data_IF_665796667425
#
_entry.id   IF_665796667425
#
_cell.length_a   1.000
_cell.length_b   1.000
_cell.length_c   1.000
_cell.angle_alpha   90.00
_cell.angle_beta   90.00
_cell.angle_gamma   90.00
#
_symmetry.space_group_name_H-M   'P 1'
#
loop_
_entity.id
_entity.type
_entity.pdbx_description
1 polymer ?
#
# COMPACT_ATOMS: atom_id res chain seq x y z
N UNK A 1 -21.10 20.54 58.27
CA UNK A 1 -20.44 20.59 57.18
C UNK A 1 -20.95 19.65 56.56
N UNK A 2 -20.20 19.72 55.18
CA UNK A 2 -20.22 19.35 53.26
C UNK A 2 -18.79 18.65 53.41
N UNK A 3 -19.64 16.79 53.05
CA UNK A 3 -18.57 16.51 52.13
C UNK A 3 -19.43 15.78 51.38
N UNK A 4 -19.22 16.46 49.84
CA UNK A 4 -19.41 15.83 48.64
C UNK A 4 -18.93 15.40 47.81
N UNK A 5 -18.29 13.58 48.03
CA UNK A 5 -17.55 12.48 47.55
C UNK A 5 -17.72 12.74 45.85
N UNK A 6 -16.84 13.39 45.18
CA UNK A 6 -17.20 13.44 43.98
C UNK A 6 -16.31 12.07 43.29
N UNK A 7 -16.82 11.27 43.17
CA UNK A 7 -15.96 10.34 42.14
C UNK A 7 -16.07 10.68 40.52
N UNK A 8 -14.40 10.75 40.51
CA UNK A 8 -14.08 11.02 39.23
C UNK A 8 -14.17 9.80 38.20
N UNK A 9 -15.19 9.67 37.25
CA UNK A 9 -14.98 8.58 36.22
C UNK A 9 -14.39 9.52 35.45
N UNK A 10 -12.92 8.57 35.35
CA UNK A 10 -11.98 8.60 34.47
C UNK A 10 -12.86 8.16 33.19
N UNK A 11 -13.05 8.88 31.85
CA UNK A 11 -13.50 8.05 30.55
C UNK A 11 -12.39 8.02 29.92
N UNK A 12 -11.71 6.99 30.22
CA UNK A 12 -11.10 6.05 28.97
C UNK A 12 -11.88 5.90 27.12
N UNK A 13 -11.43 7.33 27.03
CA UNK A 13 -11.75 7.44 25.91
C UNK A 13 -11.05 6.46 24.62
N UNK A 14 -11.68 5.66 24.01
CA UNK A 14 -10.81 5.04 23.34
C UNK A 14 -10.56 5.82 22.19
N UNK A 15 -8.99 6.16 21.83
CA UNK A 15 -8.62 6.50 20.85
C UNK A 15 -9.17 5.90 19.54
N UNK A 16 -9.28 6.47 18.28
CA UNK A 16 -10.14 6.30 17.06
C UNK A 16 -8.51 5.33 16.29
N UNK A 17 -8.48 3.96 16.63
CA UNK A 17 -7.72 2.93 16.01
C UNK A 17 -7.67 3.27 14.30
N UNK A 18 -6.72 4.01 14.24
CA UNK A 18 -6.03 5.06 13.28
C UNK A 18 -5.69 4.30 11.89
N UNK A 19 -6.77 3.50 11.25
CA UNK A 19 -6.09 3.37 9.74
C UNK A 19 -6.94 4.94 8.82
N UNK A 20 -5.62 5.26 8.49
CA UNK A 20 -3.99 5.46 8.32
C UNK A 20 -3.79 6.55 6.83
N UNK A 21 -5.20 6.11 5.97
CA UNK A 21 -5.26 7.44 4.98
C UNK A 21 -6.35 8.20 5.38
N UNK A 22 -5.95 9.44 4.85
CA UNK A 22 -7.18 10.61 4.76
C UNK A 22 -8.20 9.95 3.76
N UNK A 23 -9.45 10.64 4.05
CA UNK A 23 -10.93 10.30 2.91
C UNK A 23 -10.37 10.29 1.73
N UNK A 24 -10.70 9.36 0.85
CA UNK A 24 -10.32 9.53 -0.19
C UNK A 24 -8.80 8.98 -0.85
N UNK A 25 -8.25 8.95 -0.01
CA UNK A 25 -6.85 9.05 0.42
C UNK A 25 -6.38 7.70 -0.16
N UNK A 26 -7.02 6.60 0.12
CA UNK A 26 -6.55 5.08 -0.05
C UNK A 26 -6.40 4.54 -1.16
N UNK A 27 -5.10 4.12 -2.08
CA UNK A 27 -4.75 3.50 -3.12
C UNK A 27 -4.52 2.09 -3.04
N UNK A 28 -4.30 1.32 -1.89
CA UNK A 28 -4.46 0.05 -1.73
C UNK A 28 -4.46 -0.25 -0.31
N UNK A 29 -5.16 -1.18 0.23
CA UNK A 29 -5.03 -2.31 1.38
C UNK A 29 -4.94 -3.48 1.22
N UNK A 30 -4.49 -4.61 1.72
CA UNK A 30 -4.95 -5.89 2.55
C UNK A 30 -4.87 -6.29 3.68
N UNK A 31 -5.57 -7.21 4.21
CA UNK A 31 -4.74 -7.72 5.65
C UNK A 31 -3.57 -8.56 5.32
N UNK A 32 -3.03 -9.22 5.80
CA UNK A 32 -1.91 -10.39 6.24
C UNK A 32 -1.98 -10.79 7.45
N UNK A 33 -2.59 -11.55 7.87
CA UNK A 33 -2.69 -12.16 9.29
C UNK A 33 -3.35 -10.94 10.27
N UNK A 34 -2.77 -10.86 11.63
CA UNK A 34 -3.38 -9.95 12.41
C UNK A 34 -2.52 -8.58 11.53
N UNK A 35 -2.10 -8.53 10.75
CA UNK A 35 -1.79 -6.89 10.57
C UNK A 35 -1.97 -5.95 9.01
N UNK A 36 -2.05 -5.07 8.70
CA UNK A 36 -2.56 -4.57 7.54
C UNK A 36 -1.62 -4.49 6.68
N UNK A 37 -1.37 -4.45 5.39
CA UNK A 37 -0.82 -3.50 4.55
C UNK A 37 -1.63 -2.34 4.02
N UNK A 38 -1.29 -1.04 3.94
CA UNK A 38 -1.70 0.50 3.15
C UNK A 38 -0.71 0.88 2.26
N UNK A 39 -1.49 1.75 1.10
CA UNK A 39 -0.77 2.50 0.21
C UNK A 39 -1.56 3.71 0.49
N UNK A 40 -1.59 4.92 0.77
CA UNK A 40 -1.91 6.27 0.81
C UNK A 40 -1.19 7.13 0.11
N UNK A 41 -2.03 8.02 -0.79
CA UNK A 41 -2.10 9.13 -1.14
C UNK A 41 -1.83 10.17 -0.14
N UNK A 42 -0.64 11.02 -0.06
CA UNK A 42 -0.54 11.52 0.73
C UNK A 42 0.77 13.01 0.29
N UNK A 43 -0.50 13.97 -0.19
CA UNK A 43 -0.15 15.06 -1.52
C UNK A 43 0.62 14.56 -2.24
N UNK A 44 1.13 14.64 -2.45
CA UNK A 44 2.60 14.42 -3.70
C UNK A 44 3.10 13.19 -3.54
N UNK A 45 3.00 12.49 -2.50
CA UNK A 45 3.50 11.26 -2.00
C UNK A 45 2.46 9.92 -1.99
N UNK A 46 2.69 8.64 -2.33
CA UNK A 46 2.33 7.65 -1.92
C UNK A 46 3.13 7.04 -0.42
N UNK A 47 2.31 6.93 0.86
CA UNK A 47 2.94 5.84 1.64
C UNK A 47 2.66 5.06 2.05
N UNK A 48 3.50 3.95 2.10
CA UNK A 48 3.65 2.30 2.40
C UNK A 48 3.32 2.36 4.29
N UNK A 49 2.36 1.86 4.66
CA UNK A 49 2.40 1.46 6.24
C UNK A 49 1.80 0.09 6.34
N UNK A 50 3.25 -0.75 7.40
CA UNK A 50 2.75 -2.57 7.86
C UNK A 50 2.76 -2.30 8.97
N UNK A 51 2.00 -3.17 9.12
CA UNK A 51 1.67 -3.76 10.67
C UNK A 51 0.07 -3.99 11.54
N UNK A 52 0.62 -3.90 12.68
CA UNK A 52 -1.06 -4.24 13.61
C UNK A 52 -1.76 -2.70 13.10
N UNK A 53 -3.52 -3.02 12.71
CA UNK A 53 -4.36 -2.04 12.55
C UNK A 53 -4.32 -0.58 13.41
N UNK A 54 -4.19 0.75 13.14
CA UNK A 54 -4.02 1.90 13.30
C UNK A 54 -2.80 2.02 14.23
N UNK A 55 -1.60 1.13 14.06
CA UNK A 55 -0.13 1.10 14.94
C UNK A 55 0.82 0.08 13.82
N UNK A 56 0.95 0.74 12.70
CA UNK A 56 2.36 0.06 11.99
C UNK A 56 3.28 -0.06 12.59
N UNK A 57 4.15 -0.46 12.05
CA UNK A 57 5.80 -0.59 12.22
C UNK A 57 6.42 -0.74 11.49
N UNK A 58 5.84 -0.34 10.27
CA UNK A 58 7.22 0.40 9.37
C UNK A 58 6.11 1.09 8.44
N UNK A 59 6.87 2.43 8.21
CA UNK A 59 5.95 3.44 7.45
C UNK A 59 7.45 4.07 6.48
N UNK A 60 6.99 4.16 5.04
CA UNK A 60 7.90 4.49 4.18
C UNK A 60 6.97 5.22 3.30
N UNK A 61 7.65 6.40 2.44
CA UNK A 61 7.22 7.23 1.60
C UNK A 61 7.94 7.45 0.74
N UNK A 62 7.40 7.92 -0.60
CA UNK A 62 7.90 8.11 -2.00
C UNK A 62 7.35 9.45 -2.95
N UNK A 63 7.58 9.68 -3.59
CA UNK A 63 7.14 10.55 -4.53
C UNK A 63 6.86 10.22 -5.29
N UNK A 64 5.46 10.40 -5.66
CA UNK A 64 4.68 10.11 -7.08
C UNK A 64 5.34 9.67 -8.17
N UNK A 65 5.66 10.92 -8.55
CA UNK A 65 6.64 11.04 -9.80
C UNK A 65 8.19 9.94 -9.53
N UNK A 66 8.80 10.18 -8.77
CA UNK A 66 9.46 8.64 -8.19
C UNK A 66 9.47 7.51 -8.07
N UNK A 67 8.12 7.29 -7.85
CA UNK A 67 7.55 5.82 -7.31
C UNK A 67 7.43 5.12 -8.42
N UNK A 68 8.98 3.84 -8.43
CA UNK A 68 8.65 2.42 -8.94
C UNK A 68 7.21 1.72 -8.99
N UNK A 69 6.70 2.15 -9.81
CA UNK A 69 5.67 1.92 -10.12
C UNK A 69 5.33 0.82 -11.64
N UNK A 70 5.01 -0.49 -11.71
CA UNK A 70 5.35 -1.04 -12.89
C UNK A 70 3.92 -1.74 -13.04
N UNK A 71 3.01 -1.16 -14.33
CA UNK A 71 1.92 -1.54 -14.69
C UNK A 71 1.92 -2.78 -15.79
N UNK A 72 1.09 -4.12 -15.59
CA UNK A 72 1.17 -4.88 -16.27
C UNK A 72 1.32 -4.38 -17.90
N UNK A 73 2.95 -5.15 -18.53
CA UNK A 73 3.17 -4.93 -20.57
C UNK A 73 2.31 -5.24 -21.33
N UNK A 74 0.90 -5.87 -20.83
CA UNK A 74 0.03 -6.43 -21.71
C UNK A 74 0.29 -7.91 -22.34
N UNK A 75 1.38 -8.43 -21.15
CA UNK A 75 1.61 -10.03 -22.04
C UNK A 75 1.65 -10.74 -20.99
N UNK A 76 1.33 -11.97 -21.26
CA UNK A 76 1.55 -13.05 -20.63
C UNK A 76 -0.30 -13.42 -20.16
N UNK A 77 -0.27 -14.51 -19.14
CA UNK A 77 -1.69 -15.39 -19.00
C UNK A 77 -2.28 -14.77 -17.52
N UNK A 78 -1.29 -13.62 -16.84
CA UNK A 78 -1.64 -12.96 -15.73
C UNK A 78 -1.32 -11.95 -15.87
N UNK A 79 -2.85 -10.92 -15.76
CA UNK A 79 -2.29 -9.51 -15.12
C UNK A 79 -1.64 -9.09 -13.76
N UNK A 80 -0.74 -8.69 -13.64
CA UNK A 80 0.17 -8.33 -12.69
C UNK A 80 1.01 -6.55 -12.52
N UNK A 81 0.65 -6.26 -11.79
CA UNK A 81 1.68 -4.66 -11.26
C UNK A 81 2.28 -4.70 -9.71
N UNK A 82 3.30 -4.40 -9.87
CA UNK A 82 3.97 -3.65 -8.79
C UNK A 82 4.11 -2.50 -8.52
N UNK A 83 4.52 -2.10 -7.08
CA UNK A 83 4.89 -0.71 -7.07
C UNK A 83 6.38 -1.10 -5.44
N UNK A 84 7.42 -0.47 -5.79
CA UNK A 84 8.10 -0.68 -4.80
C UNK A 84 8.09 0.50 -3.86
N UNK A 85 8.68 0.71 -2.92
CA UNK A 85 9.50 1.36 -1.92
C UNK A 85 10.92 1.21 -1.85
N UNK A 86 11.74 2.10 -1.36
CA UNK A 86 13.37 1.32 -0.71
C UNK A 86 13.50 1.96 0.53
N UNK A 87 14.24 1.25 1.64
CA UNK A 87 14.69 1.88 2.83
C UNK A 87 16.07 1.06 3.37
N UNK A 88 16.92 2.08 3.14
CA UNK A 88 18.29 0.78 3.89
C UNK A 88 18.59 0.28 3.24
N UNK A 89 18.74 -0.50 1.74
CA UNK A 89 18.84 -1.41 0.88
C UNK A 89 17.91 -2.27 1.04
N UNK A 90 16.88 -2.12 1.41
CA UNK A 90 15.63 -2.91 1.11
C UNK A 90 14.67 -2.42 0.40
N UNK A 91 14.13 -3.38 -0.56
CA UNK A 91 13.11 -3.03 -1.32
C UNK A 91 12.09 -3.85 -0.99
N UNK A 92 10.60 -2.88 -0.69
CA UNK A 92 9.49 -3.97 -0.16
C UNK A 92 8.39 -3.62 -1.42
N UNK A 93 7.91 -4.63 -2.28
CA UNK A 93 7.84 -4.48 -3.70
C UNK A 93 6.18 -5.17 -3.24
N UNK A 94 4.87 -4.27 -2.99
CA UNK A 94 3.58 -4.70 -3.54
C UNK A 94 3.09 -5.24 -4.82
N UNK A 95 3.09 -6.15 -4.43
CA UNK A 95 2.07 -6.67 -6.21
C UNK A 95 0.61 -7.36 -6.03
N UNK A 96 -0.26 -6.31 -7.39
CA UNK A 96 -1.56 -7.42 -7.16
C UNK A 96 -1.23 -8.51 -8.60
N UNK A 97 -1.86 -9.37 -8.66
CA UNK A 97 -1.82 -10.22 -9.82
C UNK A 97 -3.77 -11.19 -9.70
N UNK A 98 -3.90 -10.87 -11.36
CA UNK A 98 -5.01 -11.24 -11.31
C UNK A 98 -4.61 -12.67 -12.44
N UNK A 99 -5.31 -13.90 -12.39
CA UNK A 99 -4.19 -15.19 -13.35
C UNK A 99 -6.16 -15.23 -14.20
N UNK A 100 -5.82 -15.10 -15.50
CA UNK A 100 -7.14 -15.59 -16.36
C UNK A 100 -7.82 -16.79 -16.22
N UNK A 101 -7.59 -17.54 -15.05
CA UNK A 101 -7.96 -18.94 -15.33
C UNK A 101 -8.60 -19.04 -13.56
N UNK A 102 -8.32 -18.20 -13.18
CA UNK A 102 -8.79 -18.57 -11.37
C UNK A 102 -9.46 -16.85 -11.10
N UNK A 103 -10.37 -17.13 -10.48
CA UNK A 103 -11.27 -16.06 -9.89
C UNK A 103 -10.61 -15.19 -8.65
N UNK A 104 -10.37 -14.27 -8.76
CA UNK A 104 -9.84 -13.34 -7.35
C UNK A 104 -8.96 -12.84 -7.93
N UNK A 105 -8.53 -11.58 -6.70
CA UNK A 105 -7.46 -10.56 -6.74
C UNK A 105 -6.58 -11.40 -5.79
N UNK A 106 -4.95 -11.59 -6.08
CA UNK A 106 -3.88 -12.17 -5.83
C UNK A 106 -2.70 -11.04 -5.18
N UNK A 107 -2.50 -11.01 -3.90
CA UNK A 107 -1.82 -9.85 -3.65
C UNK A 107 -0.41 -9.75 -2.52
N UNK A 108 0.37 -9.10 -2.39
CA UNK A 108 1.34 -9.43 -1.12
C UNK A 108 2.29 -8.17 -1.58
N UNK A 109 3.42 -8.61 -0.56
CA UNK A 109 4.53 -7.82 -0.25
C UNK A 109 6.21 -8.84 -0.88
N UNK A 110 6.71 -8.73 -1.86
CA UNK A 110 7.83 -9.00 -2.02
C UNK A 110 8.85 -8.46 -1.45
N UNK A 111 9.72 -8.60 -0.18
CA UNK A 111 10.57 -8.07 0.96
C UNK A 111 11.82 -8.74 0.20
N UNK A 112 12.78 -7.58 -0.94
CA UNK A 112 14.07 -8.15 -1.13
C UNK A 112 15.41 -7.31 -0.32
N UNK A 113 16.58 -7.42 -1.02
CA UNK A 113 18.07 -6.99 -0.77
C UNK A 113 18.71 -7.28 -1.56
N UNK A 114 18.88 -5.88 -2.43
CA UNK A 114 19.39 -6.19 -3.43
C UNK A 114 18.67 -7.28 -4.38
N UNK A 115 19.49 -8.67 -4.73
CA UNK A 115 18.77 -9.49 -5.46
C UNK A 115 18.27 -10.20 -4.75
N UNK A 116 18.61 -10.56 -3.46
CA UNK A 116 17.73 -11.87 -2.68
C UNK A 116 16.74 -11.04 -2.32
N UNK A 117 15.80 -12.11 -2.49
CA UNK A 117 14.05 -12.35 -1.58
C UNK A 117 14.41 -12.41 -0.09
N UNK A 118 13.82 -11.72 1.10
CA UNK A 118 14.12 -12.18 2.61
C UNK A 118 12.42 -12.15 2.81
N UNK A 119 11.75 -12.08 2.27
CA UNK A 119 10.42 -12.68 3.20
C UNK A 119 9.20 -12.18 1.32
N UNK A 120 8.18 -13.08 1.16
CA UNK A 120 6.68 -12.94 0.60
C UNK A 120 6.02 -13.19 1.71
N UNK A 121 5.36 -12.14 1.41
CA UNK A 121 4.09 -11.91 2.20
C UNK A 121 2.75 -12.00 1.54
N UNK A 122 1.91 -12.60 1.80
CA UNK A 122 0.51 -13.26 1.33
C UNK A 122 -0.48 -12.25 1.60
N UNK A 123 -1.14 -11.64 0.83
CA UNK A 123 -2.89 -11.17 1.16
C UNK A 123 -3.91 -12.24 1.72
N UNK A 124 -4.65 -11.77 2.84
CA UNK A 124 -5.34 -12.67 3.49
C UNK A 124 -6.42 -12.98 1.54
N UNK A 125 -6.91 -14.44 1.75
CA UNK A 125 -7.88 -14.26 0.49
C UNK A 125 -9.02 -13.57 0.60
N UNK A 126 -9.62 -12.80 -0.47
CA UNK A 126 -10.33 -11.95 -0.70
C UNK A 126 -10.52 -10.43 0.00
N UNK A 127 -8.90 -10.10 1.01
CA UNK A 127 -8.85 -8.78 1.67
C UNK A 127 -8.02 -8.07 0.62
N UNK A 128 -7.86 -7.89 -0.32
CA UNK A 128 -7.02 -6.90 -1.24
C UNK A 128 -8.06 -5.99 -1.80
N UNK A 129 -8.17 -4.77 -1.16
CA UNK A 129 -8.93 -3.53 -2.07
C UNK A 129 -9.13 -3.65 -3.51
N UNK A 130 -8.26 -3.39 -4.48
CA UNK A 130 -8.53 -3.11 -5.54
C UNK A 130 -7.27 -3.71 -6.58
N UNK A 131 -6.97 -3.72 -7.98
CA UNK A 131 -5.59 -3.41 -8.55
C UNK A 131 -5.00 -2.21 -8.17
N UNK A 132 -3.61 -2.29 -8.58
CA UNK A 132 -2.86 -1.14 -8.02
C UNK A 132 -3.45 0.03 -9.80
N UNK A 133 -3.50 -1.16 -10.42
CA UNK A 133 -3.76 -0.37 -12.04
C UNK A 133 -4.85 0.73 -12.20
N UNK A 134 -6.14 0.66 -11.14
CA UNK A 134 -7.33 1.88 -11.32
C UNK A 134 -6.85 2.39 -10.26
N UNK A 135 -5.78 2.88 -9.61
CA UNK A 135 -5.05 4.08 -9.17
C UNK A 135 -3.63 4.81 -9.31
N UNK A 136 -2.79 4.06 -9.46
CA UNK A 136 -1.80 4.13 -9.24
C UNK A 136 -1.34 4.50 -10.87
N UNK A 137 -2.00 4.25 -12.18
CA UNK A 137 -1.30 4.66 -13.44
C UNK A 137 -2.63 5.76 -13.63
N UNK A 138 -3.29 6.06 -13.12
CA UNK A 138 -4.43 7.07 -13.49
C UNK A 138 -3.68 8.35 -12.35
N UNK A 139 -2.86 8.13 -11.35
CA UNK A 139 -2.14 9.12 -10.66
C UNK A 139 -1.37 9.45 -11.03
N UNK A 140 -0.56 9.02 -11.99
CA UNK A 140 0.70 8.94 -12.50
C UNK A 140 0.40 10.34 -13.69
N UNK A 141 -0.61 9.57 -14.66
CA UNK A 141 -0.74 10.16 -15.83
C UNK A 141 -1.50 11.93 -15.31
N UNK A 142 -1.96 11.36 -14.10
CA UNK A 142 -2.60 13.55 -13.79
C UNK A 142 -1.58 14.31 -13.46
N UNK A 143 -0.45 13.93 -13.44
CA UNK A 143 0.96 14.74 -13.24
C UNK A 143 1.60 14.64 -14.62
N UNK A 144 1.22 14.51 -15.39
CA UNK A 144 2.05 14.49 -16.70
C UNK A 144 3.17 13.31 -16.76
N UNK A 145 2.42 12.15 -15.96
CA UNK A 145 3.46 10.74 -16.96
C UNK A 145 3.05 10.00 -17.56
N UNK A 146 3.66 9.15 -18.35
CA UNK A 146 3.23 8.87 -19.98
C UNK A 146 4.02 7.04 -19.25
N UNK A 147 3.59 6.47 -19.60
CA UNK A 147 4.25 4.91 -19.59
C UNK A 147 4.43 4.69 -21.00
N UNK A 148 6.27 4.82 -21.25
CA UNK A 148 6.84 4.13 -22.26
C UNK A 148 7.14 2.57 -22.75
N UNK A 149 6.36 1.86 -21.52
CA UNK A 149 7.02 -0.08 -21.38
C UNK A 149 7.93 0.28 -20.60
N UNK A 150 7.99 -1.37 -20.71
CA UNK A 150 9.11 -2.34 -19.54
C UNK A 150 10.62 -1.17 -19.35
N UNK A 151 10.89 -1.05 -20.88
CA UNK A 151 12.58 -0.26 -21.06
C UNK A 151 12.39 1.69 -20.91
N UNK A 152 11.62 1.98 -20.82
CA UNK A 152 11.53 2.82 -20.73
C UNK A 152 10.57 3.56 -19.78
N UNK A 153 10.01 3.03 -18.72
CA UNK A 153 9.22 3.19 -17.24
C UNK A 153 8.48 4.40 -17.81
N UNK A 154 8.53 5.02 -16.67
CA UNK A 154 7.26 6.63 -16.54
C UNK A 154 8.51 7.72 -16.95
N UNK A 155 7.86 8.60 -18.05
CA UNK A 155 8.75 9.86 -18.47
C UNK A 155 7.61 10.79 -18.44
N UNK A 156 7.97 12.33 -18.71
CA UNK A 156 7.11 13.12 -18.78
C UNK A 156 6.55 13.03 -19.76
N UNK A 157 5.24 13.10 -20.37
CA UNK A 157 5.05 13.76 -21.51
C UNK A 157 5.01 15.11 -22.00
#
# INVERSE_FOLDING_TARGET
MRVLAVVALTLCTPLPAAAECAPGGLVFSCQIGAKVLELCRKADNITYSFGPPGAPELRLSAPLVTLDYEPWPGIGSSVWEQVTFGNGGYSYTVWTRTDRNFDGLNAGIEVSRGASSVASLYCDAGSASNQLYDTLYAMKESVGLCWGGPNDGWTGC
#
